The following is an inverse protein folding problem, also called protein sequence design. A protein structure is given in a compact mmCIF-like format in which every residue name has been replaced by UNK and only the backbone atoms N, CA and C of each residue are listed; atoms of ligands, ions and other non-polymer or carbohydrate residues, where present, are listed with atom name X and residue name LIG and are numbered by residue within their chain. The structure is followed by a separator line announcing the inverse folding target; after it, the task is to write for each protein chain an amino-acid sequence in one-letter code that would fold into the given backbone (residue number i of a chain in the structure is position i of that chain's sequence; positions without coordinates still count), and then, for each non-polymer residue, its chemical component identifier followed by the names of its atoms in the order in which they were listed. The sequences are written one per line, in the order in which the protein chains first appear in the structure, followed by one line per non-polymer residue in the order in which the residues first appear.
data_IF_340519747079
#
_entry.id   IF_340519747079
#
_cell.length_a   1.000
_cell.length_b   1.000
_cell.length_c   1.000
_cell.angle_alpha   90.00
_cell.angle_beta   90.00
_cell.angle_gamma   90.00
#
_symmetry.space_group_name_H-M   'P 1'
#
loop_
_entity.id
_entity.type
_entity.pdbx_description
1 polymer ?
#
# COMPACT_ATOMS: atom_id res chain seq x y z
N UNK A 1 5.67 -10.26 -11.30
CA UNK A 1 4.17 -10.29 -10.97
C UNK A 1 3.04 -11.35 -12.10
N UNK A 2 3.01 -12.49 -11.21
CA UNK A 2 2.22 -13.72 -11.83
C UNK A 2 1.11 -13.34 -11.34
N UNK A 3 0.29 -13.32 -12.43
CA UNK A 3 -1.21 -13.97 -12.16
C UNK A 3 -1.55 -15.82 -12.86
N UNK A 4 -2.50 -16.08 -12.18
CA UNK A 4 -2.87 -17.24 -12.42
C UNK A 4 -3.10 -18.05 -13.82
N UNK A 5 -3.40 -19.41 -14.75
CA UNK A 5 -4.48 -19.48 -15.54
C UNK A 5 -5.78 -19.41 -15.51
N UNK A 6 -6.49 -18.44 -16.80
CA UNK A 6 -7.44 -18.49 -17.16
C UNK A 6 -8.00 -19.92 -17.40
N UNK A 7 -8.70 -20.83 -16.92
CA UNK A 7 -9.57 -21.46 -17.37
C UNK A 7 -11.45 -21.18 -17.57
N UNK A 8 -11.47 -21.47 -18.85
CA UNK A 8 -13.24 -21.72 -18.67
C UNK A 8 -14.08 -23.11 -17.94
N UNK A 9 -14.85 -22.55 -16.89
CA UNK A 9 -16.01 -23.05 -16.28
C UNK A 9 -17.31 -23.02 -16.86
N UNK A 10 -18.00 -24.15 -17.23
CA UNK A 10 -19.61 -24.24 -17.61
C UNK A 10 -20.04 -24.54 -16.64
N UNK A 11 -21.03 -23.64 -16.07
CA UNK A 11 -21.88 -23.80 -14.62
C UNK A 11 -23.42 -23.09 -15.71
N UNK A 12 -24.48 -24.05 -15.67
CA UNK A 12 -25.37 -24.41 -16.11
C UNK A 12 -25.66 -23.58 -17.46
N UNK A 13 -24.65 -24.20 -18.46
CA UNK A 13 -25.01 -23.43 -19.80
C UNK A 13 -24.58 -21.95 -19.90
N UNK A 14 -23.92 -21.39 -19.15
CA UNK A 14 -23.19 -20.26 -19.04
C UNK A 14 -21.73 -20.51 -18.77
N UNK A 15 -20.86 -19.90 -19.48
CA UNK A 15 -19.32 -19.92 -19.45
C UNK A 15 -18.58 -18.61 -18.84
N UNK A 16 -18.61 -19.62 -17.68
CA UNK A 16 -17.81 -18.21 -16.65
C UNK A 16 -16.23 -18.64 -16.94
N UNK A 17 -15.06 -17.28 -16.32
CA UNK A 17 -14.32 -17.95 -16.18
C UNK A 17 -13.91 -17.94 -14.74
N UNK A 18 -13.17 -18.75 -14.58
CA UNK A 18 -12.63 -19.32 -13.70
C UNK A 18 -10.93 -19.34 -13.44
N UNK A 19 -10.29 -18.43 -12.53
CA UNK A 19 -9.01 -18.25 -12.66
C UNK A 19 -8.63 -19.77 -11.60
N UNK A 20 -7.60 -20.65 -12.04
CA UNK A 20 -7.08 -21.65 -11.19
C UNK A 20 -5.71 -21.62 -10.83
N UNK A 21 -4.85 -22.19 -10.30
CA UNK A 21 -3.80 -22.41 -9.69
C UNK A 21 -3.41 -24.08 -9.23
N UNK A 22 -2.21 -24.35 -10.48
CA UNK A 22 -1.72 -25.67 -9.72
C UNK A 22 -0.71 -25.50 -8.86
N UNK A 23 -0.29 -25.93 -7.94
CA UNK A 23 0.78 -26.40 -6.87
C UNK A 23 1.12 -27.56 -6.84
N UNK A 24 2.81 -27.70 -7.33
CA UNK A 24 2.95 -29.79 -7.05
C UNK A 24 3.56 -29.53 -6.18
N UNK A 25 3.43 -30.90 -5.56
CA UNK A 25 4.06 -31.40 -4.41
C UNK A 25 5.14 -32.42 -4.47
N UNK A 26 5.94 -32.49 -3.95
CA UNK A 26 7.57 -33.31 -4.34
C UNK A 26 7.38 -33.98 -2.96
N UNK A 27 7.51 -35.34 -3.54
CA UNK A 27 7.77 -36.00 -2.13
C UNK A 27 9.10 -36.20 -2.10
N UNK A 28 9.52 -36.88 -0.98
CA UNK A 28 11.30 -36.30 -0.78
C UNK A 28 11.85 -38.00 -0.63
N UNK A 29 11.27 -38.84 -1.08
CA UNK A 29 11.94 -40.38 -1.28
C UNK A 29 12.20 -40.50 -2.67
N UNK A 30 11.52 -39.46 -3.53
CA UNK A 30 11.41 -39.95 -5.33
C UNK A 30 12.67 -38.92 -5.67
N UNK A 31 13.99 -39.58 -6.22
CA UNK A 31 15.46 -39.20 -6.75
C UNK A 31 15.19 -39.59 -8.75
N UNK A 32 13.69 -39.89 -9.02
CA UNK A 32 13.73 -40.03 -10.63
C UNK A 32 13.18 -38.13 -10.71
N UNK A 33 14.53 -37.79 -11.16
CA UNK A 33 14.59 -36.84 -11.75
C UNK A 33 13.72 -36.30 -13.36
N UNK A 34 14.19 -37.73 -13.88
CA UNK A 34 13.68 -37.68 -15.22
C UNK A 34 12.29 -37.98 -15.11
N UNK A 35 11.38 -39.16 -14.46
CA UNK A 35 9.89 -39.03 -14.07
C UNK A 35 9.39 -37.69 -14.13
N UNK A 36 10.22 -36.85 -12.77
CA UNK A 36 9.70 -35.40 -12.25
C UNK A 36 9.13 -34.23 -13.47
N UNK A 37 10.58 -34.20 -14.53
CA UNK A 37 10.69 -33.27 -15.53
C UNK A 37 9.54 -33.24 -16.43
N UNK A 38 9.13 -34.77 -16.84
CA UNK A 38 8.52 -34.93 -17.47
C UNK A 38 6.81 -34.90 -16.89
N UNK A 39 6.59 -35.15 -15.53
CA UNK A 39 5.08 -34.94 -15.17
C UNK A 39 5.08 -33.28 -15.13
N UNK A 40 6.07 -32.12 -15.17
CA UNK A 40 5.73 -31.30 -14.66
C UNK A 40 5.86 -30.61 -16.11
N UNK A 41 6.48 -30.80 -17.28
CA UNK A 41 6.56 -30.29 -18.46
C UNK A 41 5.10 -30.29 -18.90
N UNK A 42 4.13 -31.12 -18.72
CA UNK A 42 2.75 -31.24 -19.43
C UNK A 42 2.07 -29.54 -18.51
N UNK A 43 1.97 -29.65 -17.14
CA UNK A 43 1.71 -28.50 -16.36
C UNK A 43 2.61 -26.94 -16.69
N UNK A 44 3.64 -26.96 -17.25
CA UNK A 44 4.44 -25.67 -17.72
C UNK A 44 3.83 -25.08 -18.71
N UNK A 45 2.62 -25.91 -19.20
CA UNK A 45 2.03 -25.52 -20.86
C UNK A 45 1.23 -24.79 -20.25
N UNK A 46 0.27 -24.97 -19.40
CA UNK A 46 -0.17 -24.28 -18.34
C UNK A 46 -0.16 -23.30 -17.66
N UNK A 47 1.02 -23.44 -16.71
CA UNK A 47 1.48 -21.96 -15.83
C UNK A 47 2.93 -22.71 -16.07
N UNK A 48 3.54 -21.44 -17.08
CA UNK A 48 4.70 -21.22 -17.41
C UNK A 48 5.65 -21.14 -15.66
N UNK A 49 5.25 -20.47 -14.56
CA UNK A 49 5.50 -20.29 -13.45
C UNK A 49 5.48 -21.82 -12.07
N UNK A 50 5.06 -22.96 -12.65
CA UNK A 50 4.46 -23.77 -12.08
C UNK A 50 6.45 -24.48 -11.39
N UNK A 51 6.65 -24.52 -10.19
CA UNK A 51 7.31 -25.28 -9.63
C UNK A 51 7.38 -26.13 -8.66
N UNK A 52 7.53 -27.52 -8.33
CA UNK A 52 7.63 -28.24 -7.23
C UNK A 52 7.84 -27.61 -6.19
N UNK A 53 6.91 -27.69 -4.56
CA UNK A 53 7.42 -27.68 -3.79
C UNK A 53 7.19 -28.49 -2.70
N UNK A 54 9.12 -28.41 -1.93
CA UNK A 54 9.23 -29.91 -1.49
C UNK A 54 9.03 -29.70 0.46
N UNK A 55 9.27 -28.47 0.67
CA UNK A 55 8.56 -27.91 2.12
C UNK A 55 7.77 -27.42 2.09
N UNK A 56 6.76 -27.73 3.02
CA UNK A 56 5.39 -26.83 3.82
C UNK A 56 5.71 -25.07 3.58
N UNK A 57 6.68 -24.41 3.70
CA UNK A 57 7.11 -22.54 3.47
C UNK A 57 7.17 -22.62 2.14
N UNK A 58 7.45 -23.67 1.23
CA UNK A 58 7.75 -23.05 0.13
C UNK A 58 6.37 -23.38 -0.94
N UNK A 59 5.39 -24.45 -0.29
CA UNK A 59 3.71 -24.94 -0.78
C UNK A 59 3.13 -23.12 0.24
N UNK A 60 3.53 -23.06 1.40
CA UNK A 60 2.44 -21.91 1.63
C UNK A 60 2.61 -20.43 0.80
N UNK A 61 4.21 -20.40 0.16
CA UNK A 61 4.81 -19.12 -0.41
C UNK A 61 3.92 -19.44 -1.65
N UNK A 62 3.85 -20.53 -2.43
CA UNK A 62 3.34 -20.28 -3.38
C UNK A 62 1.57 -20.28 -3.84
N UNK A 63 0.99 -20.89 -2.81
CA UNK A 63 0.01 -20.99 -2.55
C UNK A 63 -0.67 -19.28 -2.24
N UNK A 64 0.19 -18.39 -1.25
CA UNK A 64 0.03 -16.91 -1.17
C UNK A 64 0.05 -16.33 -2.18
N UNK A 65 1.35 -16.24 -3.09
CA UNK A 65 1.21 -15.97 -4.40
C UNK A 65 0.05 -15.92 -5.49
N UNK A 66 -0.35 -16.86 -5.39
CA UNK A 66 -0.99 -17.49 -6.44
C UNK A 66 -2.70 -17.05 -6.01
N UNK A 67 -2.75 -17.07 -4.99
CA UNK A 67 -4.39 -16.43 -4.07
C UNK A 67 -4.65 -15.22 -4.13
N UNK A 68 -3.49 -14.13 -3.94
CA UNK A 68 -3.71 -13.11 -3.94
C UNK A 68 -3.57 -12.22 -5.70
N UNK A 69 -4.29 -11.76 -5.99
CA UNK A 69 -4.48 -10.81 -7.29
C UNK A 69 -3.64 -9.64 -7.02
N UNK A 70 -2.71 -9.23 -7.85
CA UNK A 70 -1.76 -8.06 -7.74
C UNK A 70 -2.85 -6.90 -7.62
N UNK A 71 -2.58 -6.06 -6.79
CA UNK A 71 -3.42 -4.91 -6.64
C UNK A 71 -2.50 -3.46 -7.12
N UNK A 72 -2.47 -2.86 -8.10
CA UNK A 72 -2.26 -2.19 -8.90
C UNK A 72 -2.41 -0.41 -7.73
N UNK A 73 -1.96 0.02 -6.72
CA UNK A 73 -2.24 1.41 -5.90
C UNK A 73 -2.89 2.76 -6.70
N UNK A 74 -1.87 2.88 -7.89
CA UNK A 74 -2.33 3.35 -9.10
C UNK A 74 -1.69 3.18 -10.54
N UNK A 75 -2.53 3.63 -11.49
CA UNK A 75 -1.71 3.52 -13.03
C UNK A 75 -1.75 5.09 -12.86
N UNK A 76 -0.29 5.18 -13.57
CA UNK A 76 0.43 6.45 -13.80
C UNK A 76 1.41 6.84 -15.01
N UNK A 77 1.38 7.54 -15.79
CA UNK A 77 1.93 8.25 -16.79
C UNK A 77 3.28 8.58 -16.25
N UNK A 78 4.80 7.94 -17.08
CA UNK A 78 6.10 7.97 -16.77
C UNK A 78 6.50 8.65 -17.56
N UNK A 79 7.00 10.04 -17.26
CA UNK A 79 7.27 10.88 -18.85
C UNK A 79 8.89 11.25 -18.45
N UNK A 80 9.87 10.82 -19.75
CA UNK A 80 11.18 10.39 -19.81
C UNK A 80 11.61 11.68 -20.29
N UNK A 81 10.81 12.69 -20.88
CA UNK A 81 11.30 13.83 -21.93
C UNK A 81 10.51 14.45 -22.41
N UNK A 82 9.94 15.74 -22.84
CA UNK A 82 9.21 15.60 -24.08
C UNK A 82 8.78 14.95 -24.86
N UNK A 83 7.71 14.45 -25.09
CA UNK A 83 6.95 13.53 -25.93
C UNK A 83 7.34 12.49 -25.77
N UNK A 84 7.92 11.93 -24.77
CA UNK A 84 8.27 10.38 -24.25
C UNK A 84 7.58 10.02 -23.65
N UNK A 85 6.67 9.25 -23.44
CA UNK A 85 5.48 8.76 -22.04
C UNK A 85 5.56 7.56 -22.36
N UNK A 86 5.62 6.95 -21.39
CA UNK A 86 4.88 5.49 -21.07
C UNK A 86 4.09 5.24 -19.92
N UNK A 87 3.41 4.33 -19.34
CA UNK A 87 2.31 3.60 -18.64
C UNK A 87 3.11 2.72 -17.57
N UNK A 88 2.99 2.96 -16.08
CA UNK A 88 3.30 2.54 -15.36
C UNK A 88 2.09 1.94 -13.97
N UNK A 89 2.23 0.67 -13.64
CA UNK A 89 1.68 0.63 -12.34
C UNK A 89 2.38 0.53 -11.02
N UNK A 90 1.84 1.40 -10.02
CA UNK A 90 2.52 1.39 -8.67
C UNK A 90 1.74 0.49 -7.85
N UNK A 91 2.43 -0.23 -6.93
CA UNK A 91 2.43 -1.13 -6.02
C UNK A 91 2.86 -1.38 -4.66
N UNK A 92 2.03 -1.08 -3.46
CA UNK A 92 3.00 -1.14 -2.55
C UNK A 92 3.36 -2.57 -2.01
N UNK A 93 4.64 -3.05 -1.82
CA UNK A 93 4.86 -4.42 -1.78
C UNK A 93 5.22 -4.83 -0.14
N UNK A 94 4.89 -3.57 0.99
CA UNK A 94 4.76 -3.83 2.05
C UNK A 94 3.50 -2.47 2.51
N UNK A 95 2.66 -3.10 3.60
CA UNK A 95 1.88 -2.43 4.04
C UNK A 95 2.24 -2.65 5.44
N UNK A 96 1.69 -1.21 6.31
CA UNK A 96 1.22 -1.51 7.68
C UNK A 96 -0.49 -2.33 7.97
N UNK A 97 0.03 -3.58 8.39
CA UNK A 97 -1.14 -3.98 8.63
C UNK A 97 -1.75 -3.82 10.03
N UNK A 98 -3.10 -3.15 10.15
CA UNK A 98 -3.81 -2.75 11.63
C UNK A 98 -4.51 -3.26 11.22
N UNK A 99 -5.59 -3.96 12.51
CA UNK A 99 -6.65 -3.91 13.55
C UNK A 99 -8.05 -3.55 12.48
N UNK A 100 -8.85 -4.50 12.49
CA UNK A 100 -9.89 -3.81 11.62
C UNK A 100 -10.43 -3.00 12.27
N UNK A 101 -11.45 -2.00 11.45
CA UNK A 101 -12.27 -0.65 12.06
C UNK A 101 -12.95 -1.41 13.14
N UNK A 102 -13.56 -0.81 13.86
CA UNK A 102 -14.52 -1.33 14.88
C UNK A 102 -15.93 -1.15 14.23
N UNK A 103 -16.67 -1.85 14.03
CA UNK A 103 -18.42 -1.76 13.11
C UNK A 103 -19.20 -1.56 14.46
N UNK A 104 -20.21 -0.85 13.99
CA UNK A 104 -21.34 -0.23 14.79
C UNK A 104 -22.45 -1.47 14.41
N UNK A 105 -22.94 -2.27 15.24
CA UNK A 105 -24.39 -2.51 15.11
C UNK A 105 -24.87 -2.71 16.18
N UNK A 106 -26.39 -2.91 15.67
CA UNK A 106 -27.72 -2.24 16.84
C UNK A 106 -27.77 -3.91 17.67
N UNK A 107 -28.18 -3.19 18.76
CA UNK A 107 -27.79 -4.08 19.99
C UNK A 107 -28.78 -5.45 19.98
N UNK A 108 -30.08 -5.48 19.18
CA UNK A 108 -30.99 -6.14 19.90
C UNK A 108 -30.95 -7.36 18.77
N UNK A 109 -30.67 -6.37 17.32
CA UNK A 109 -31.11 -7.22 16.13
C UNK A 109 -29.37 -8.01 15.57
N UNK A 110 -28.47 -7.15 15.88
CA UNK A 110 -27.09 -7.62 15.34
C UNK A 110 -26.63 -7.26 14.43
N UNK A 111 -27.77 -6.44 14.22
CA UNK A 111 -27.57 -6.12 12.70
C UNK A 111 -26.45 -4.31 12.33
N UNK A 112 -25.76 -4.46 11.29
CA UNK A 112 -24.65 -3.33 11.28
C UNK A 112 -25.67 -2.37 10.65
N UNK A 113 -25.34 -1.01 11.54
CA UNK A 113 -25.56 0.01 11.71
C UNK A 113 -24.97 1.09 10.25
N UNK A 114 -25.83 1.45 9.36
CA UNK A 114 -25.53 2.93 8.58
C UNK A 114 -25.13 3.69 9.23
N UNK A 115 -23.83 4.42 9.40
CA UNK A 115 -23.25 5.66 9.58
C UNK A 115 -23.44 7.16 8.10
N UNK A 116 -24.42 7.91 8.60
CA UNK A 116 -24.53 9.18 7.97
C UNK A 116 -23.91 10.33 8.74
N UNK A 117 -23.02 11.15 8.02
CA UNK A 117 -22.83 12.30 8.63
C UNK A 117 -22.86 13.38 7.55
N UNK A 118 -23.71 14.52 8.08
CA UNK A 118 -24.20 15.74 7.99
C UNK A 118 -23.40 16.75 8.71
N UNK A 119 -23.79 17.82 7.89
CA UNK A 119 -23.25 19.28 8.49
C UNK A 119 -24.26 20.40 8.77
N UNK A 120 -24.81 20.74 9.66
CA UNK A 120 -25.98 21.68 10.28
C UNK A 120 -25.25 23.24 10.53
N UNK A 121 -25.98 24.02 10.51
CA UNK A 121 -25.73 25.42 10.95
C UNK A 121 -26.25 25.12 12.23
N UNK A 122 -25.22 25.67 13.31
CA UNK A 122 -25.50 26.31 14.59
C UNK A 122 -26.73 27.27 15.03
N UNK A 123 -27.83 27.13 15.15
CA UNK A 123 -28.75 28.04 14.85
C UNK A 123 -28.84 28.34 16.59
N UNK A 124 -28.48 29.96 17.26
CA UNK A 124 -28.42 30.39 18.29
C UNK A 124 -29.43 29.84 19.38
N UNK A 125 -30.98 29.38 18.74
CA UNK A 125 -31.61 29.28 19.81
C UNK A 125 -32.36 27.85 19.71
N UNK A 126 -32.05 26.71 19.93
CA UNK A 126 -32.68 26.31 20.76
C UNK A 126 -31.63 25.16 21.22
N UNK A 127 -30.78 25.48 22.37
CA UNK A 127 -30.59 24.20 23.86
C UNK A 127 -31.87 23.78 24.37
N UNK A 128 -32.37 23.15 23.52
CA UNK A 128 -33.69 22.10 23.69
C UNK A 128 -32.55 20.62 23.48
N UNK A 129 -32.16 20.21 24.43
CA UNK A 129 -31.85 18.72 24.55
C UNK A 129 -32.91 17.88 23.95
N UNK A 130 -32.67 17.20 23.16
CA UNK A 130 -33.57 15.83 22.43
C UNK A 130 -33.83 14.98 23.36
N UNK A 131 -34.12 15.46 24.23
CA UNK A 131 -34.68 14.45 25.52
C UNK A 131 -35.78 14.86 26.02
N UNK A 132 -36.87 13.91 24.91
CA UNK A 132 -38.37 14.23 24.68
C UNK A 132 -38.57 13.05 25.72
N UNK A 133 -38.82 13.48 26.93
CA UNK A 133 -39.39 12.62 28.11
C UNK A 133 -41.07 12.29 27.73
N UNK A 134 -41.20 11.07 27.35
CA UNK A 134 -42.39 10.61 27.05
C UNK A 134 -42.45 9.50 28.93
N UNK A 135 -43.46 10.50 29.72
CA UNK A 135 -43.65 10.29 30.89
C UNK A 135 -44.75 9.00 30.46
N UNK A 136 -45.49 8.25 31.42
CA UNK A 136 -45.93 6.79 30.82
C UNK A 136 -47.38 6.70 30.40
N UNK A 137 -48.07 6.98 29.22
CA UNK A 137 -48.96 6.31 28.91
C UNK A 137 -49.38 5.41 28.06
N UNK A 138 -49.93 4.53 29.25
CA UNK A 138 -50.14 2.30 28.50
C UNK A 138 -51.03 3.06 27.22
N UNK A 139 -50.66 2.34 26.48
CA UNK A 139 -51.97 1.81 25.40
C UNK A 139 -50.60 0.56 24.40
N UNK A 140 -51.87 -0.30 24.26
CA UNK A 140 -51.83 -1.75 24.20
C UNK A 140 -51.10 -2.31 23.24
N UNK A 141 -50.73 -3.86 23.19
CA UNK A 141 -49.70 -4.34 22.08
C UNK A 141 -50.59 -4.48 21.05
N UNK A 142 -50.22 -3.67 19.69
CA UNK A 142 -50.09 -4.27 18.60
C UNK A 142 -49.04 -4.18 17.83
N UNK A 143 -48.77 -5.45 17.11
CA UNK A 143 -47.44 -5.87 16.03
C UNK A 143 -46.86 -4.34 15.82
N UNK A 144 -45.76 -3.77 15.74
CA UNK A 144 -44.79 -2.82 15.63
C UNK A 144 -43.56 -2.94 14.69
N UNK A 145 -43.24 -3.78 13.54
CA UNK A 145 -42.16 -3.72 12.97
C UNK A 145 -42.40 -2.77 12.27
N UNK A 146 -43.13 -2.18 12.02
CA UNK A 146 -43.14 -0.94 10.97
C UNK A 146 -43.30 0.24 11.12
N UNK A 147 -43.21 1.00 12.71
CA UNK A 147 -43.46 2.45 13.31
C UNK A 147 -41.84 2.75 13.33
N UNK A 148 -41.05 2.74 13.46
CA UNK A 148 -40.08 2.90 13.67
C UNK A 148 -39.33 3.99 12.39
N UNK A 149 -39.67 3.08 11.19
CA UNK A 149 -39.08 3.33 9.79
C UNK A 149 -40.31 5.28 9.37
N UNK A 150 -41.51 5.00 9.94
CA UNK A 150 -41.98 6.33 9.56
C UNK A 150 -41.92 7.36 10.69
N UNK A 151 -41.76 7.22 12.21
CA UNK A 151 -40.54 8.07 13.18
C UNK A 151 -39.59 9.06 12.44
N UNK A 152 -38.99 8.00 11.93
CA UNK A 152 -37.52 9.00 11.14
C UNK A 152 -37.75 9.68 9.95
N UNK A 153 -38.34 9.35 9.12
CA UNK A 153 -38.67 10.03 7.68
C UNK A 153 -38.66 11.64 7.84
N UNK A 154 -39.72 12.07 8.90
CA UNK A 154 -40.01 13.21 9.54
C UNK A 154 -38.08 14.07 9.56
N UNK A 155 -37.33 13.20 10.14
CA UNK A 155 -35.88 13.81 10.92
C UNK A 155 -35.16 13.86 9.66
N UNK A 156 -35.41 12.75 8.81
CA UNK A 156 -34.54 12.93 7.75
C UNK A 156 -34.55 14.03 6.52
N UNK A 157 -36.17 14.25 6.53
CA UNK A 157 -36.58 15.53 5.57
C UNK A 157 -36.13 16.75 6.16
N UNK A 158 -36.06 17.10 7.51
CA UNK A 158 -35.46 17.95 7.86
C UNK A 158 -34.43 18.34 8.34
N UNK A 159 -33.72 17.48 8.19
CA UNK A 159 -32.15 17.25 8.25
C UNK A 159 -31.31 17.61 7.07
N UNK A 160 -32.38 16.81 5.96
CA UNK A 160 -32.07 17.05 4.52
C UNK A 160 -32.15 18.12 4.14
N UNK A 161 -33.14 18.89 4.46
CA UNK A 161 -33.53 20.70 4.10
C UNK A 161 -32.55 21.68 4.73
N UNK A 162 -32.00 21.33 5.71
CA UNK A 162 -31.04 22.41 6.65
C UNK A 162 -29.58 21.78 6.30
N UNK A 163 -29.27 20.45 6.21
CA UNK A 163 -27.92 20.06 5.58
C UNK A 163 -27.52 20.91 4.63
N UNK A 164 -25.89 21.62 5.21
CA UNK A 164 -25.21 21.84 4.09
C UNK A 164 -24.06 21.10 3.29
N UNK A 165 -23.98 21.75 2.00
CA UNK A 165 -23.40 20.73 1.36
C UNK A 165 -21.83 21.05 1.37
N UNK A 166 -21.39 20.15 1.54
CA UNK A 166 -19.54 20.72 1.95
C UNK A 166 -18.75 21.75 1.00
N UNK A 167 -19.16 21.79 -0.71
CA UNK A 167 -19.07 22.77 -1.18
C UNK A 167 -19.08 24.24 -0.45
N UNK A 168 -20.27 24.51 -0.02
CA UNK A 168 -21.13 25.93 0.70
C UNK A 168 -20.07 25.89 1.95
N UNK A 169 -19.45 24.94 2.55
CA UNK A 169 -18.65 25.53 3.42
C UNK A 169 -17.33 26.26 3.18
N UNK A 170 -16.72 27.17 3.69
CA UNK A 170 -15.65 27.60 3.39
C UNK A 170 -15.04 27.49 4.59
N UNK A 171 -13.34 27.47 4.36
CA UNK A 171 -12.37 27.20 5.47
C UNK A 171 -11.47 28.54 5.91
N UNK A 172 -11.91 28.89 7.04
CA UNK A 172 -11.43 29.88 7.47
C UNK A 172 -9.62 29.71 8.22
N UNK A 173 -8.73 30.44 8.55
CA UNK A 173 -7.54 30.10 9.34
C UNK A 173 -7.38 31.61 9.67
N UNK A 174 -7.09 31.74 11.19
CA UNK A 174 -6.43 32.86 12.05
C UNK A 174 -5.17 33.14 11.87
N UNK A 175 -4.33 34.28 11.50
CA UNK A 175 -2.96 34.39 11.15
C UNK A 175 -2.83 36.01 11.54
N UNK A 176 -2.41 36.49 13.15
CA UNK A 176 -1.70 37.56 13.44
C UNK A 176 -3.22 38.45 13.60
N UNK A 177 -4.45 37.95 13.92
CA UNK A 177 -5.64 38.71 14.18
C UNK A 177 -6.47 38.83 12.66
N UNK A 178 -5.79 38.59 11.74
CA UNK A 178 -6.59 38.47 10.65
C UNK A 178 -7.49 37.32 10.34
N UNK A 179 -8.58 37.28 9.40
CA UNK A 179 -9.29 35.98 8.94
C UNK A 179 -9.32 35.74 7.63
N UNK A 180 -7.96 34.53 7.24
CA UNK A 180 -8.12 34.79 5.78
C UNK A 180 -9.31 33.16 5.45
N UNK A 181 -10.39 33.57 4.82
CA UNK A 181 -11.36 32.73 4.36
C UNK A 181 -11.23 32.19 2.86
N UNK A 182 -11.22 30.67 2.86
CA UNK A 182 -10.90 30.14 1.47
C UNK A 182 -12.00 29.24 0.88
N UNK A 183 -12.17 29.21 -0.29
CA UNK A 183 -13.67 27.95 -0.68
C UNK A 183 -12.65 26.82 -1.08
N UNK A 184 -13.50 26.17 -0.88
CA UNK A 184 -12.67 24.54 -1.23
C UNK A 184 -12.18 24.47 -2.12
N UNK A 185 -12.35 25.04 -3.61
CA UNK A 185 -11.66 25.26 -5.18
C UNK A 185 -10.45 25.71 -5.17
N UNK A 186 -10.73 26.98 -4.13
CA UNK A 186 -8.81 27.62 -3.97
C UNK A 186 -8.29 27.22 -3.11
N UNK A 187 -8.46 26.18 -2.14
CA UNK A 187 -7.74 24.52 -0.95
C UNK A 187 -7.23 23.91 -2.36
N UNK A 188 -8.08 23.46 -3.36
CA UNK A 188 -7.90 22.47 -3.87
C UNK A 188 -7.00 22.86 -5.30
N UNK A 189 -7.31 24.11 -5.50
CA UNK A 189 -6.31 24.79 -6.41
C UNK A 189 -4.72 24.87 -5.82
N UNK A 190 -4.24 25.27 -4.56
CA UNK A 190 -3.12 25.62 -3.85
C UNK A 190 -2.28 24.40 -3.76
N UNK A 191 -3.45 23.22 -3.61
CA UNK A 191 -3.00 21.61 -3.68
C UNK A 191 -2.31 21.44 -4.83
N UNK A 192 -3.00 21.81 -6.37
CA UNK A 192 -2.48 21.46 -7.18
C UNK A 192 -1.30 21.83 -7.57
N UNK A 193 -0.19 21.25 -7.54
CA UNK A 193 1.28 22.05 -8.44
C UNK A 193 1.44 21.34 -9.59
N UNK A 194 1.23 20.38 -10.01
CA UNK A 194 1.54 19.82 -11.67
C UNK A 194 0.52 18.36 -11.53
N UNK A 195 0.77 17.99 -12.98
CA UNK A 195 -0.38 16.59 -13.08
C UNK A 195 0.16 15.37 -12.02
N UNK A 196 -0.55 14.36 -12.56
CA UNK A 196 -0.71 13.05 -11.99
C UNK A 196 0.33 12.43 -12.89
N UNK A 197 1.21 11.82 -12.41
CA UNK A 197 2.76 10.99 -13.21
C UNK A 197 3.91 11.60 -11.89
N UNK A 198 4.82 10.30 -13.09
CA UNK A 198 6.02 10.30 -12.47
C UNK A 198 6.97 11.35 -13.81
N UNK A 199 7.70 12.34 -13.22
CA UNK A 199 8.49 13.01 -14.48
C UNK A 199 10.04 12.96 -14.18
N UNK A 200 10.96 12.25 -15.05
CA UNK A 200 12.14 12.15 -14.59
C UNK A 200 12.40 13.45 -14.95
N UNK A 201 13.89 13.67 -13.59
CA UNK A 201 14.47 15.28 -13.47
C UNK A 201 16.08 14.90 -13.85
N UNK A 202 16.59 13.69 -13.72
CA UNK A 202 17.87 13.34 -14.05
C UNK A 202 18.54 11.72 -13.49
N UNK A 203 19.54 11.73 -13.50
CA UNK A 203 20.44 10.23 -13.48
C UNK A 203 21.35 10.90 -12.24
N UNK A 204 21.32 9.83 -11.32
CA UNK A 204 22.42 9.84 -9.98
C UNK A 204 22.90 8.79 -9.35
N UNK A 205 23.91 8.41 -9.00
CA UNK A 205 24.85 7.17 -8.84
C UNK A 205 24.20 6.78 -7.47
N UNK A 206 23.59 5.02 -7.39
CA UNK A 206 22.57 4.94 -6.35
C UNK A 206 23.56 5.20 -4.95
N UNK A 207 25.05 4.87 -5.24
CA UNK A 207 25.29 5.04 -4.16
C UNK A 207 25.92 6.60 -3.43
N UNK A 208 24.93 7.39 -3.93
CA UNK A 208 24.94 8.97 -3.44
C UNK A 208 22.98 9.06 -2.49
N UNK A 209 22.30 8.37 -3.16
CA UNK A 209 21.22 7.80 -2.56
C UNK A 209 20.87 7.45 -1.55
N UNK A 210 20.48 8.55 -0.42
CA UNK A 210 21.12 8.14 1.18
C UNK A 210 19.82 7.24 1.32
N UNK A 211 19.74 6.09 1.55
CA UNK A 211 18.98 5.15 1.89
C UNK A 211 18.38 5.22 3.50
N UNK A 212 19.07 5.70 4.46
CA UNK A 212 18.85 6.08 5.23
C UNK A 212 17.68 7.23 6.02
N UNK A 213 17.44 7.73 5.53
CA UNK A 213 16.75 9.30 5.41
C UNK A 213 15.21 8.90 4.62
N UNK A 214 15.08 7.45 5.53
CA UNK A 214 13.65 7.09 5.45
C UNK A 214 12.27 7.94 5.64
N UNK A 215 11.71 8.57 4.78
CA UNK A 215 9.75 9.27 5.62
C UNK A 215 8.95 8.17 4.90
N UNK A 216 8.99 7.30 4.31
CA UNK A 216 7.65 6.92 4.03
C UNK A 216 8.17 5.63 3.49
N UNK A 217 7.01 4.23 3.37
CA UNK A 217 7.33 2.81 2.75
C UNK A 217 7.78 3.31 1.56
N UNK A 218 8.95 2.89 0.54
CA UNK A 218 9.11 2.48 -0.40
C UNK A 218 7.81 1.63 -1.18
N UNK A 219 7.54 2.49 -2.55
CA UNK A 219 6.95 1.47 -3.47
C UNK A 219 7.35 0.86 -4.70
N UNK A 220 6.84 0.22 -5.65
CA UNK A 220 7.39 -0.52 -6.71
C UNK A 220 6.78 -0.17 -7.53
N UNK A 221 7.00 0.10 -8.83
CA UNK A 221 7.26 0.64 -10.28
C UNK A 221 7.11 -0.59 -11.16
N UNK A 222 5.93 -1.30 -12.17
CA UNK A 222 6.31 -1.91 -13.09
C UNK A 222 5.45 -1.22 -14.38
N UNK A 223 5.61 -1.70 -15.69
CA UNK A 223 5.04 -1.45 -17.17
C UNK A 223 3.71 -1.54 -16.99
N UNK A 224 3.02 -1.04 -17.59
CA UNK A 224 1.38 -1.18 -17.72
C UNK A 224 1.35 -1.10 -19.04
N UNK A 225 0.89 -2.46 -19.77
CA UNK A 225 0.63 -1.99 -21.15
C UNK A 225 -1.06 -1.61 -21.39
N UNK A 226 -1.09 -1.64 -20.59
CA UNK A 226 -2.90 -1.42 -21.01
C UNK A 226 -3.16 0.06 -21.22
N UNK A 227 -2.08 0.93 -20.74
CA UNK A 227 -3.09 2.47 -21.10
C UNK A 227 -2.26 2.85 -22.07
N UNK A 228 -0.72 2.04 -22.17
CA UNK A 228 0.43 2.86 -23.32
C UNK A 228 1.02 1.61 -23.85
N UNK A 229 0.76 1.10 -25.12
CA UNK A 229 1.76 0.14 -25.89
C UNK A 229 2.92 0.35 -26.10
N UNK A 230 3.74 -0.63 -25.74
CA UNK A 230 5.52 -0.19 -25.95
C UNK A 230 6.26 0.08 -24.57
N UNK A 231 4.90 0.40 -23.67
CA UNK A 231 5.58 0.69 -22.04
C UNK A 231 6.31 -0.15 -21.19
N UNK A 232 6.44 -1.82 -21.68
CA UNK A 232 7.46 -2.81 -21.05
C UNK A 232 8.25 -2.72 -21.54
N UNK A 233 8.58 -2.47 -23.19
CA UNK A 233 9.99 -2.91 -23.82
C UNK A 233 10.87 -1.02 -23.18
N UNK A 234 10.47 -0.13 -23.52
CA UNK A 234 10.77 1.19 -22.74
C UNK A 234 11.57 1.14 -21.48
N UNK A 235 10.46 0.45 -20.56
CA UNK A 235 10.53 0.49 -19.18
C UNK A 235 11.65 -0.90 -19.15
N UNK A 236 11.43 -2.10 -20.04
CA UNK A 236 12.66 -3.10 -19.21
C UNK A 236 14.14 -2.77 -20.06
N UNK A 237 14.40 -1.76 -21.09
CA UNK A 237 15.54 -1.06 -21.69
C UNK A 237 16.06 -0.12 -20.46
N UNK A 238 15.30 0.74 -19.95
CA UNK A 238 16.01 1.40 -18.88
C UNK A 238 15.89 0.67 -18.07
N UNK A 239 15.32 0.08 -17.15
CA UNK A 239 15.82 -1.42 -16.37
C UNK A 239 16.64 -1.64 -16.19
N UNK A 240 17.84 -2.26 -17.41
CA UNK A 240 18.60 -2.61 -17.94
C UNK A 240 19.46 -1.70 -17.37
N UNK A 241 19.79 -0.76 -18.34
CA UNK A 241 20.74 0.10 -18.39
C UNK A 241 20.94 1.35 -17.05
N UNK A 242 19.85 1.31 -16.32
CA UNK A 242 20.03 1.69 -14.77
C UNK A 242 20.86 0.93 -14.03
N UNK A 243 20.05 -0.55 -13.75
CA UNK A 243 20.61 -1.90 -13.46
C UNK A 243 22.28 -1.76 -13.71
N UNK A 244 22.76 -1.85 -14.89
CA UNK A 244 24.20 -2.19 -15.44
C UNK A 244 25.11 -0.43 -14.90
N UNK A 245 24.82 0.27 -14.95
CA UNK A 245 25.40 1.48 -14.32
C UNK A 245 25.35 1.83 -13.26
N UNK A 246 24.63 1.30 -12.29
CA UNK A 246 24.10 1.37 -10.92
C UNK A 246 23.72 3.05 -10.53
N UNK A 247 23.13 3.06 -11.04
CA UNK A 247 22.04 4.46 -11.39
C UNK A 247 20.69 4.53 -11.35
N UNK A 248 20.53 5.68 -10.14
CA UNK A 248 18.94 5.56 -10.10
C UNK A 248 18.44 6.70 -10.54
N UNK A 249 17.51 6.49 -10.89
CA UNK A 249 16.48 7.75 -11.60
C UNK A 249 15.79 9.11 -10.47
N UNK A 250 15.72 9.87 -10.28
CA UNK A 250 15.32 11.07 -9.47
C UNK A 250 14.20 11.71 -10.46
N UNK A 251 13.32 11.59 -10.02
CA UNK A 251 11.46 11.82 -10.33
C UNK A 251 11.08 13.00 -9.59
N UNK A 252 10.18 13.74 -10.39
CA UNK A 252 9.13 13.94 -9.29
C UNK A 252 7.91 12.89 -9.55
N UNK A 253 7.43 12.58 -8.51
CA UNK A 253 6.46 12.10 -8.04
C UNK A 253 5.05 12.28 -7.27
N UNK A 254 3.57 11.87 -8.29
CA UNK A 254 2.33 12.82 -7.95
C UNK A 254 1.49 11.50 -8.40
N UNK A 255 1.25 11.23 -7.93
CA UNK A 255 0.31 9.81 -7.51
C UNK A 255 -1.18 9.79 -7.62
N UNK A 256 -1.52 11.32 -6.77
CA UNK A 256 -3.25 12.21 -7.55
C UNK A 256 -3.32 13.08 -7.75
N UNK A 257 -3.93 13.59 -8.52
CA UNK A 257 -4.39 15.35 -9.05
C UNK A 257 -4.16 16.24 -7.82
N UNK A 258 -4.63 16.05 -7.19
CA UNK A 258 -4.60 17.02 -5.73
C UNK A 258 -3.66 16.60 -4.53
N UNK A 259 -2.47 15.79 -4.73
CA UNK A 259 -1.57 15.63 -4.00
C UNK A 259 -0.22 16.52 -3.92
N UNK A 260 0.12 16.86 -2.79
CA UNK A 260 1.52 17.59 -2.93
C UNK A 260 2.37 16.67 -3.94
N UNK A 261 3.44 17.28 -4.10
CA UNK A 261 4.04 16.61 -4.64
C UNK A 261 5.57 16.13 -4.19
N UNK A 262 5.79 15.14 -4.83
CA UNK A 262 7.19 14.54 -3.88
C UNK A 262 8.13 14.20 -4.66
N UNK A 263 9.65 14.56 -3.98
CA UNK A 263 10.33 13.81 -4.91
C UNK A 263 10.82 12.55 -4.73
N UNK A 264 11.61 11.95 -5.32
CA UNK A 264 11.71 10.38 -5.20
C UNK A 264 12.88 9.92 -5.63
N UNK A 265 13.62 8.80 -5.43
CA UNK A 265 14.85 7.79 -6.43
C UNK A 265 13.68 7.08 -6.58
N UNK A 266 13.84 6.97 -7.66
CA UNK A 266 13.54 5.39 -8.64
C UNK A 266 15.08 4.72 -8.67
N UNK A 267 15.26 3.22 -7.83
CA UNK A 267 16.42 2.77 -7.38
C UNK A 267 15.75 1.25 -8.31
N UNK A 268 16.85 1.00 -9.36
CA UNK A 268 16.80 -0.25 -10.08
C UNK A 268 16.69 -1.74 -9.26
N UNK A 269 16.37 -2.37 -9.37
CA UNK A 269 16.51 -3.98 -8.59
C UNK A 269 16.41 -4.94 -10.04
N UNK A 270 17.64 -6.47 -9.72
CA UNK A 270 17.02 -7.14 -10.78
C UNK A 270 17.79 -8.34 -10.16
N UNK A 271 16.67 -9.11 -9.94
CA UNK A 271 17.49 -10.44 -9.32
C UNK A 271 18.49 -11.59 -9.71
N UNK A 272 19.44 -11.63 -9.21
CA UNK A 272 20.48 -12.23 -9.86
C UNK A 272 19.98 -13.88 -9.62
N UNK A 273 19.16 -14.71 -10.85
CA UNK A 273 18.74 -15.90 -10.85
C UNK A 273 19.74 -16.84 -11.16
N UNK A 274 20.31 -16.92 -9.79
CA UNK A 274 20.87 -18.46 -10.01
C UNK A 274 20.20 -20.00 -10.43
N UNK A 275 21.22 -20.36 -11.69
CA UNK A 275 20.98 -21.35 -12.20
C UNK A 275 20.42 -22.78 -11.09
N UNK A 276 20.90 -22.40 -9.80
CA UNK A 276 20.37 -23.52 -8.85
C UNK A 276 18.86 -23.29 -8.49
N UNK A 277 18.08 -23.74 -9.05
CA UNK A 277 16.14 -23.90 -8.53
C UNK A 277 15.74 -24.27 -7.72
N UNK A 278 17.02 -24.43 -6.51
CA UNK A 278 16.30 -24.79 -4.91
C UNK A 278 16.70 -23.03 -4.37
N UNK A 279 16.86 -22.05 -5.20
CA UNK A 279 15.99 -21.04 -4.82
C UNK A 279 14.66 -20.45 -4.41
N UNK A 280 14.28 -20.75 -3.17
CA UNK A 280 12.92 -20.68 -2.95
C UNK A 280 12.44 -19.21 -3.19
N UNK A 281 11.42 -18.93 -4.38
CA UNK A 281 11.12 -18.13 -4.73
C UNK A 281 10.89 -16.68 -3.04
N UNK A 282 11.97 -15.91 -3.61
CA UNK A 282 11.80 -15.32 -2.42
C UNK A 282 10.18 -13.85 -2.19
N UNK A 283 9.72 -13.93 -1.26
CA UNK A 283 8.29 -13.18 -1.87
C UNK A 283 8.53 -11.68 -2.80
N UNK A 284 9.56 -11.08 -2.38
CA UNK A 284 9.36 -9.74 -2.46
C UNK A 284 11.61 -9.64 -3.45
N UNK A 285 11.51 -10.16 -3.85
CA UNK A 285 12.41 -10.38 -5.24
C UNK A 285 12.06 -10.25 -6.34
N UNK A 286 11.37 -8.67 -6.77
CA UNK A 286 10.94 -8.68 -8.54
C UNK A 286 12.55 -7.53 -8.91
N UNK A 287 11.96 -7.63 -10.43
CA UNK A 287 12.54 -7.15 -11.80
C UNK A 287 12.01 -5.93 -11.70
N UNK A 288 12.35 -4.50 -11.29
CA UNK A 288 11.69 -3.64 -11.41
C UNK A 288 12.64 -2.45 -10.69
N UNK A 289 11.23 -1.47 -10.53
CA UNK A 289 12.08 0.23 -9.57
C UNK A 289 11.48 0.19 -8.34
N UNK A 290 12.22 0.33 -6.89
CA UNK A 290 11.69 0.79 -6.15
C UNK A 290 11.84 2.42 -5.95
N UNK A 291 10.59 2.98 -5.37
CA UNK A 291 10.21 4.11 -5.50
C UNK A 291 10.80 4.52 -4.39
N UNK A 292 11.61 5.00 -3.75
CA UNK A 292 12.54 5.98 -2.61
C UNK A 292 12.08 7.11 -2.44
N UNK A 293 11.41 7.66 -1.67
CA UNK A 293 10.77 8.78 -1.16
C UNK A 293 12.26 9.39 -0.57
N UNK A 294 12.36 10.52 -0.76
CA UNK A 294 13.17 11.69 -0.55
C UNK A 294 13.11 12.71 0.28
N UNK A 295 13.55 13.03 1.38
CA UNK A 295 13.22 14.14 2.05
C UNK A 295 13.83 15.71 1.65
N UNK A 296 12.21 16.28 1.56
CA UNK A 296 12.83 17.91 1.71
C UNK A 296 13.46 18.15 2.92
N UNK A 297 13.49 19.39 2.81
CA UNK A 297 14.55 20.59 3.56
C UNK A 297 14.28 20.78 5.13
N UNK A 298 12.45 20.47 4.85
CA UNK A 298 11.63 20.51 6.18
C UNK A 298 11.42 19.49 6.80
N UNK A 299 12.03 17.91 6.15
CA UNK A 299 11.67 16.96 6.60
C UNK A 299 12.65 16.29 7.42
N UNK A 300 14.00 17.08 7.36
CA UNK A 300 15.03 16.77 7.74
C UNK A 300 15.12 17.37 9.20
N UNK A 301 15.79 17.24 10.30
CA UNK A 301 15.85 17.57 11.53
C UNK A 301 17.42 17.53 11.95
N UNK A 302 17.79 18.62 12.52
CA UNK A 302 19.09 19.17 13.26
C UNK A 302 18.88 18.75 14.35
N UNK A 303 19.65 17.41 14.69
CA UNK A 303 19.56 16.68 16.24
C UNK A 303 21.41 17.09 16.53
N UNK A 304 21.68 18.10 15.92
CA UNK A 304 23.59 18.05 16.26
C UNK A 304 23.81 18.74 18.04
N UNK A 305 22.75 19.63 18.67
CA UNK A 305 23.21 19.97 19.36
C UNK A 305 22.90 18.80 20.72
N UNK A 306 21.83 18.07 20.68
CA UNK A 306 21.39 17.37 21.50
C UNK A 306 22.35 16.09 21.45
N UNK A 307 23.21 15.83 19.95
CA UNK A 307 23.79 14.61 20.31
C UNK A 307 25.79 15.06 20.93
N UNK A 308 25.25 16.47 21.30
CA UNK A 308 26.84 16.85 21.81
C UNK A 308 26.93 16.07 23.58
N UNK A 309 27.89 15.42 23.64
CA UNK A 309 27.86 15.01 25.49
C UNK A 309 28.53 16.02 26.08
N UNK A 310 27.40 16.20 27.07
CA UNK A 310 27.21 17.01 28.30
C UNK A 310 28.71 17.54 29.05
N UNK A 311 29.70 16.48 28.88
CA UNK A 311 30.95 16.66 29.12
C UNK A 311 32.28 17.03 28.12
N UNK A 312 31.70 17.16 26.88
CA UNK A 312 33.00 17.99 26.11
C UNK A 312 32.78 16.30 24.87
N UNK A 313 33.67 15.88 24.93
CA UNK A 313 34.00 14.54 23.41
C UNK A 313 33.22 13.42 24.30
N UNK A 314 32.48 12.78 23.62
CA UNK A 314 32.29 11.62 24.06
C UNK A 314 33.35 10.42 23.93
N UNK A 315 32.81 9.32 24.80
CA UNK A 315 34.43 8.30 24.93
C UNK A 315 34.54 7.22 23.81
N UNK A 316 35.61 7.76 23.01
CA UNK A 316 35.79 6.59 21.98
C UNK A 316 36.45 4.87 22.49
N UNK A 317 36.06 3.98 21.75
CA UNK A 317 35.77 3.19 22.29
C UNK A 317 37.29 2.64 22.29
N UNK A 318 37.89 1.84 23.05
CA UNK A 318 39.21 1.18 22.71
C UNK A 318 39.14 -0.16 21.73
N UNK A 319 40.50 -0.77 20.95
CA UNK A 319 40.44 -1.80 20.38
C UNK A 319 40.18 -2.84 20.73
N UNK A 320 40.26 -3.16 22.13
CA UNK A 320 39.93 -4.04 23.24
C UNK A 320 38.32 -3.86 22.82
N UNK A 321 37.55 -2.94 22.87
CA UNK A 321 35.97 -3.19 23.41
C UNK A 321 35.53 -3.26 22.29
N UNK A 322 36.06 -2.84 21.28
CA UNK A 322 35.87 -3.04 19.78
C UNK A 322 35.89 -4.63 19.41
N UNK A 323 36.94 -5.07 19.45
CA UNK A 323 36.86 -6.66 19.63
C UNK A 323 36.12 -7.26 20.35
N UNK A 324 35.73 -7.16 21.51
CA UNK A 324 35.09 -8.14 22.52
C UNK A 324 33.47 -7.61 22.11
N UNK A 325 33.20 -6.45 21.67
CA UNK A 325 32.03 -5.68 21.05
C UNK A 325 31.70 -6.45 20.31
N UNK A 326 32.34 -7.07 18.66
CA UNK A 326 32.43 -7.20 17.47
C UNK A 326 32.20 -9.19 17.89
N UNK A 327 32.93 -9.68 18.44
CA UNK A 327 32.84 -11.19 19.01
C UNK A 327 31.65 -11.62 19.25
N UNK A 328 30.76 -10.26 20.32
CA UNK A 328 29.28 -10.22 21.11
C UNK A 328 28.35 -10.36 19.47
N UNK A 329 28.81 -9.48 18.84
CA UNK A 329 27.36 -9.18 18.01
C UNK A 329 27.86 -10.53 16.90
N UNK A 330 28.94 -11.11 16.51
CA UNK A 330 29.26 -12.60 15.53
C UNK A 330 28.43 -13.88 16.49
N UNK A 331 28.63 -13.81 17.35
CA UNK A 331 27.28 -15.38 18.12
C UNK A 331 25.93 -14.59 17.91
N UNK A 332 25.55 -13.67 17.93
CA UNK A 332 24.14 -13.14 18.10
C UNK A 332 23.52 -12.93 16.32
N UNK A 333 24.12 -12.83 15.65
CA UNK A 333 23.89 -12.52 14.08
C UNK A 333 23.29 -13.99 13.96
N UNK A 334 22.30 -14.19 13.48
CA UNK A 334 20.89 -15.04 12.93
C UNK A 334 20.96 -14.52 11.52
N UNK A 335 20.34 -15.35 10.64
CA UNK A 335 19.60 -14.63 9.25
C UNK A 335 18.36 -14.01 9.12
N UNK A 336 18.23 -12.45 9.24
CA UNK A 336 17.24 -11.81 9.04
C UNK A 336 16.18 -12.19 7.67
N UNK A 337 14.82 -12.90 8.22
CA UNK A 337 13.90 -12.89 7.47
C UNK A 337 12.57 -12.21 7.68
N UNK A 338 12.14 -11.15 7.00
CA UNK A 338 10.78 -10.31 7.26
C UNK A 338 10.03 -11.38 7.95
N UNK A 339 9.35 -12.36 6.93
CA UNK A 339 8.46 -13.49 7.69
C UNK A 339 8.73 -13.71 9.02
N UNK A 340 9.83 -14.11 9.29
CA UNK A 340 9.93 -14.42 11.07
C UNK A 340 9.46 -14.33 11.95
N UNK A 341 8.84 -12.57 11.54
CA UNK A 341 8.35 -11.53 12.97
C UNK A 341 7.08 -11.70 12.72
N UNK A 342 5.85 -12.06 12.96
CA UNK A 342 4.65 -11.66 12.96
C UNK A 342 4.29 -10.99 13.72
N UNK A 343 3.08 -10.03 13.54
CA UNK A 343 2.69 -8.89 14.28
C UNK A 343 1.77 -9.21 15.58
N UNK A 344 3.00 -9.22 17.26
CA UNK A 344 2.06 -9.65 18.45
C UNK A 344 0.43 -9.36 18.44
N UNK A 345 0.31 -8.23 17.91
CA UNK A 345 -0.85 -7.26 18.41
C UNK A 345 -2.46 -7.95 17.80
N UNK A 346 -2.01 -8.20 16.36
CA UNK A 346 -3.03 -9.05 15.69
C UNK A 346 -3.38 -10.35 16.58
N UNK A 347 -2.62 -11.41 17.31
CA UNK A 347 -3.30 -12.38 18.10
C UNK A 347 -4.28 -11.49 19.18
N UNK A 348 -3.95 -10.88 19.81
CA UNK A 348 -4.55 -9.86 21.08
C UNK A 348 -6.16 -9.66 21.18
N UNK A 349 -6.70 -10.46 20.36
CA UNK A 349 -8.02 -10.66 20.29
C UNK A 349 -9.08 -11.44 21.28
#
# INVERSE_FOLDING_TARGET
MKKGVNSFRHQKGKRTMGEFSVVLLRKEDEDDDEAYEKDTRVWRQLDPNIGASSTIEDLETQVFQKTFSLRAFSNISFELGPGVKFSVAVYALASEARPPAKEYVDYDTEAPVEKRQVWLPKDEEQSQSFTRSHGPQVKEEVDSQTDVLEDTKWLEEEIDNRTRVKFELKKAIKIGGECIVSEQSEIEELGRFDAKGIVLLGFRPISEVNLMNHIQPSRFIYPDESNVLGSACLYRALLERCWERKMAMICRFCSRANQKVRLVALVPHMSHKTESRTDTIRDYDFDGFHVVFLPFAEDVRDVSEKMKCPQGEWPHPSKSDVHVASAFVKKLTGSYNPSQYENPSEYAL
#
